data_IF_599593495469
#
_entry.id   IF_599593495469
#
_cell.length_a   1.000
_cell.length_b   1.000
_cell.length_c   1.000
_cell.angle_alpha   90.00
_cell.angle_beta   90.00
_cell.angle_gamma   90.00
#
_symmetry.space_group_name_H-M   'P 1'
#
loop_
_entity.id
_entity.type
_entity.pdbx_description
1 polymer ?
#
# COMPACT_ATOMS: atom_id res chain seq x y z
N UNK A 1 -0.55 1.16 1.34
CA UNK A 1 -0.51 0.35 2.04
C UNK A 1 0.51 0.47 3.01
N UNK A 2 0.28 0.29 4.05
CA UNK A 2 0.89 0.23 5.62
C UNK A 2 1.80 -1.70 5.51
N UNK A 3 3.25 -1.52 5.13
CA UNK A 3 3.93 -2.82 5.23
C UNK A 3 4.95 -2.47 5.80
N UNK A 4 4.80 -1.62 7.15
CA UNK A 4 5.84 -1.91 8.34
C UNK A 4 5.96 -2.27 9.28
N UNK A 5 5.13 -2.92 9.15
CA UNK A 5 5.68 -4.35 10.12
C UNK A 5 6.03 -4.01 11.75
N UNK A 6 5.91 -3.20 12.35
CA UNK A 6 6.80 -3.17 13.39
C UNK A 6 6.89 -3.83 14.53
N UNK A 7 6.03 -4.37 14.74
CA UNK A 7 5.56 -5.08 16.31
C UNK A 7 6.40 -6.39 16.26
N UNK A 8 6.85 -6.36 17.69
CA UNK A 8 7.87 -7.92 18.11
C UNK A 8 7.16 -9.00 17.81
N UNK A 9 7.63 -10.33 17.08
CA UNK A 9 7.61 -11.48 16.55
C UNK A 9 6.14 -11.22 15.20
N UNK A 10 5.88 -10.39 14.97
CA UNK A 10 4.92 -10.15 13.85
C UNK A 10 5.78 -9.96 12.17
N UNK A 11 5.39 -11.66 11.36
CA UNK A 11 5.64 -11.69 10.24
C UNK A 11 4.99 -11.45 9.11
N UNK A 12 3.92 -11.88 9.14
CA UNK A 12 2.78 -11.95 8.45
C UNK A 12 2.93 -10.73 7.27
N UNK A 13 2.60 -9.87 7.54
CA UNK A 13 2.89 -8.76 6.06
C UNK A 13 4.10 -9.38 5.24
N UNK A 14 5.26 -9.59 5.85
CA UNK A 14 6.48 -10.01 5.43
C UNK A 14 5.91 -10.75 4.77
N UNK A 15 5.58 -12.22 5.02
CA UNK A 15 5.22 -13.21 4.10
C UNK A 15 4.59 -12.95 2.79
N UNK A 16 3.62 -12.38 2.75
CA UNK A 16 2.66 -12.20 1.89
C UNK A 16 3.53 -10.99 0.98
N UNK A 17 3.81 -9.75 0.97
CA UNK A 17 4.87 -9.21 0.36
C UNK A 17 6.46 -9.90 -0.51
N UNK A 18 6.96 -10.92 0.32
CA UNK A 18 7.59 -11.39 -0.20
C UNK A 18 6.96 -12.56 -1.13
N UNK A 19 6.12 -13.54 -0.29
CA UNK A 19 5.50 -14.82 -1.41
C UNK A 19 4.30 -14.59 -2.50
N UNK A 20 4.02 -13.65 -2.16
CA UNK A 20 2.88 -13.30 -3.18
C UNK A 20 2.56 -11.70 -3.25
N UNK A 21 3.09 -11.09 -3.76
CA UNK A 21 3.31 -9.48 -3.95
C UNK A 21 1.90 -9.07 -4.67
N UNK A 22 1.50 -10.01 -5.78
CA UNK A 22 0.57 -9.76 -6.79
C UNK A 22 -1.10 -9.42 -5.95
N UNK A 23 -1.00 -10.17 -4.64
CA UNK A 23 -2.62 -9.88 -4.41
C UNK A 23 -2.49 -8.99 -3.81
N UNK A 24 -1.66 -8.13 -3.19
CA UNK A 24 -1.67 -6.88 -2.62
C UNK A 24 -1.66 -5.57 -3.42
N UNK A 25 -1.23 -5.75 -4.72
CA UNK A 25 -1.24 -5.19 -6.00
C UNK A 25 -2.72 -5.19 -6.52
N UNK A 26 -3.37 -6.74 -6.85
CA UNK A 26 -4.73 -6.57 -6.95
C UNK A 26 -5.59 -6.14 -6.42
N UNK A 27 -5.89 -6.48 -4.92
CA UNK A 27 -6.23 -5.56 -3.66
C UNK A 27 -6.19 -4.36 -3.88
N UNK A 28 -5.38 -3.58 -4.07
CA UNK A 28 -5.17 -2.11 -4.26
C UNK A 28 -5.57 -1.57 -5.20
N UNK A 29 -5.37 -2.08 -6.40
CA UNK A 29 -5.94 -1.70 -7.50
C UNK A 29 -7.66 -2.13 -7.64
N UNK A 30 -7.73 -2.66 -6.92
CA UNK A 30 -9.54 -2.92 -6.31
C UNK A 30 -10.21 -1.77 -5.85
N UNK A 31 -9.07 -1.33 -4.82
CA UNK A 31 -9.53 -0.35 -3.76
C UNK A 31 -9.40 0.97 -4.66
N UNK A 32 -8.38 0.83 -4.77
CA UNK A 32 -7.92 2.25 -6.05
C UNK A 32 -9.69 2.65 -6.47
N UNK A 33 -9.68 1.61 -7.95
CA UNK A 33 -11.46 1.87 -8.46
C UNK A 33 -12.04 2.13 -7.74
N UNK A 34 -12.25 1.14 -6.53
CA UNK A 34 -14.00 1.60 -5.98
C UNK A 34 -13.33 2.96 -4.98
N UNK A 35 -12.82 3.87 -4.93
CA UNK A 35 -12.60 4.98 -4.21
C UNK A 35 -12.20 6.01 -5.32
N UNK A 36 -12.10 6.13 -6.59
CA UNK A 36 -11.71 6.87 -7.89
C UNK A 36 -10.62 7.39 -7.62
N UNK A 37 -9.18 6.88 -6.60
CA UNK A 37 -7.69 7.25 -6.82
C UNK A 37 -6.88 6.68 -8.26
N UNK A 38 -5.75 7.39 -8.74
CA UNK A 38 -5.01 7.31 -9.67
C UNK A 38 -4.06 6.75 -9.30
N UNK A 39 -3.64 7.07 -7.71
CA UNK A 39 -2.23 6.79 -7.16
C UNK A 39 -1.98 6.16 -5.92
N UNK A 40 -1.08 5.32 -6.20
CA UNK A 40 -1.16 4.55 -4.67
C UNK A 40 0.20 4.07 -4.02
N UNK A 41 0.48 3.97 -2.83
CA UNK A 41 1.89 4.09 -2.10
C UNK A 41 2.17 2.93 -1.29
N UNK A 42 3.21 1.86 -1.21
CA UNK A 42 3.62 0.78 -0.65
C UNK A 42 4.22 1.27 0.23
N UNK A 43 4.47 1.26 1.61
CA UNK A 43 5.46 1.71 2.37
C UNK A 43 5.83 0.55 3.22
N UNK A 44 7.47 0.03 2.95
CA UNK A 44 7.42 -0.86 3.30
C UNK A 44 8.69 -0.38 4.51
N UNK A 45 9.44 -1.14 5.30
CA UNK A 45 10.67 -1.42 6.49
C UNK A 45 11.45 -1.24 5.35
N UNK A 46 12.69 -0.60 6.35
CA UNK A 46 13.85 -0.57 6.18
C UNK A 46 14.69 -1.78 5.63
N UNK A 47 14.05 -2.33 7.04
CA UNK A 47 14.42 -4.26 6.92
C UNK A 47 14.17 -5.60 6.49
N UNK A 48 13.34 -5.12 5.10
CA UNK A 48 12.47 -5.90 4.40
C UNK A 48 13.31 -5.75 2.98
N UNK A 49 14.74 -5.97 3.23
CA UNK A 49 14.84 -5.73 1.51
C UNK A 49 14.45 -6.31 0.22
N UNK A 50 14.42 -7.66 0.43
CA UNK A 50 13.59 -8.58 -0.54
C UNK A 50 11.98 -8.10 -0.36
N UNK A 51 11.81 -7.90 0.33
CA UNK A 51 9.93 -7.45 0.09
C UNK A 51 9.78 -6.53 -1.05
N UNK A 52 10.91 -4.95 -1.17
CA UNK A 52 11.50 -3.91 -1.45
C UNK A 52 11.37 -4.65 -3.23
N UNK A 53 12.17 -5.38 -2.85
CA UNK A 53 13.07 -6.09 -4.52
C UNK A 53 11.70 -7.11 -4.98
N UNK A 54 11.07 -7.53 -4.81
CA UNK A 54 9.89 -8.36 -5.27
C UNK A 54 9.01 -7.71 -5.63
N UNK A 55 8.35 -6.45 -4.41
CA UNK A 55 7.38 -5.97 -4.62
C UNK A 55 8.02 -4.89 -6.03
N UNK A 56 8.82 -4.29 -6.02
CA UNK A 56 9.01 -4.01 -7.58
C UNK A 56 9.13 -4.31 -8.72
N UNK A 57 9.70 -6.05 -8.27
CA UNK A 57 9.49 -6.31 -9.53
C UNK A 57 7.82 -6.95 -10.06
N UNK A 58 6.79 -7.32 -9.06
CA UNK A 58 5.78 -7.83 -9.13
C UNK A 58 5.14 -6.56 -10.16
N UNK A 59 5.31 -5.09 -9.29
CA UNK A 59 4.82 -3.53 -10.37
C UNK A 59 4.87 -4.02 -11.40
N UNK A 60 6.66 -4.05 -11.62
CA UNK A 60 6.85 -4.23 -13.47
C UNK A 60 6.27 -4.78 -13.73
N UNK A 61 5.90 -6.27 -13.66
CA UNK A 61 4.79 -7.29 -14.25
C UNK A 61 3.75 -7.05 -14.47
N UNK A 62 2.95 -6.35 -13.38
CA UNK A 62 1.94 -5.70 -13.43
C UNK A 62 1.67 -5.12 -14.70
N UNK A 63 2.44 -3.83 -14.76
CA UNK A 63 2.41 -3.00 -15.91
C UNK A 63 2.60 -3.63 -17.26
N UNK A 64 3.48 -4.56 -17.25
CA UNK A 64 4.01 -5.10 -18.61
C UNK A 64 2.72 -6.24 -19.07
N UNK A 65 1.84 -6.73 -18.36
CA UNK A 65 0.29 -7.70 -18.28
C UNK A 65 -0.64 -6.33 -18.47
N UNK A 66 -0.33 -5.19 -18.33
CA UNK A 66 -2.11 -4.46 -18.13
C UNK A 66 -2.69 -4.37 -17.48
N UNK A 67 -1.91 -4.94 -16.35
CA UNK A 67 -2.91 -5.10 -14.87
C UNK A 67 -2.72 -3.50 -14.03
N UNK A 68 -1.41 -2.88 -14.28
CA UNK A 68 -1.20 -1.66 -13.70
C UNK A 68 -0.64 -0.44 -14.43
N UNK A 69 -0.83 0.91 -14.25
CA UNK A 69 -0.74 1.76 -14.94
C UNK A 69 -1.41 2.17 -16.05
N UNK A 70 -1.55 2.80 -17.13
CA UNK A 70 -2.49 3.26 -17.98
C UNK A 70 -3.69 2.24 -18.37
N UNK A 71 -4.75 2.72 -18.90
CA UNK A 71 -6.00 2.04 -19.09
C UNK A 71 -6.02 0.65 -19.06
N UNK A 72 -5.97 0.25 -17.66
CA UNK A 72 -5.82 -0.86 -17.25
C UNK A 72 -7.24 -1.72 -17.56
N UNK A 73 -6.81 -2.86 -18.50
CA UNK A 73 -7.41 -3.57 -19.23
C UNK A 73 -8.59 -2.82 -20.59
N UNK A 74 -8.33 -1.73 -20.61
CA UNK A 74 -9.03 -1.36 -21.63
C UNK A 74 -10.15 -0.54 -20.92
N UNK A 75 -10.38 -0.27 -19.69
CA UNK A 75 -11.43 0.21 -18.82
C UNK A 75 -11.03 2.04 -18.95
N UNK A 76 -10.51 2.32 -19.91
CA UNK A 76 -10.37 3.73 -19.20
C UNK A 76 -9.89 4.65 -17.64
N UNK A 77 -9.07 2.89 -16.96
CA UNK A 77 -9.16 3.29 -15.44
C UNK A 77 -7.62 3.43 -15.07
N UNK A 78 -7.27 4.43 -14.62
CA UNK A 78 -5.29 4.46 -14.57
C UNK A 78 -4.90 3.99 -13.07
N UNK A 79 -3.91 3.55 -12.76
CA UNK A 79 -3.60 3.42 -11.45
C UNK A 79 -1.86 2.87 -11.20
N UNK A 80 -1.10 3.92 -10.76
CA UNK A 80 0.21 3.49 -10.77
C UNK A 80 0.08 3.41 -8.87
N UNK A 81 1.50 2.90 -8.61
CA UNK A 81 1.96 1.98 -7.57
C UNK A 81 3.41 2.59 -7.42
N UNK A 82 3.73 3.50 -6.59
CA UNK A 82 5.02 3.62 -5.85
C UNK A 82 5.07 2.91 -4.20
N UNK A 83 6.52 2.48 -4.49
CA UNK A 83 7.51 1.80 -3.45
C UNK A 83 8.01 2.82 -2.23
N UNK A 84 7.56 3.14 -1.68
CA UNK A 84 8.80 3.47 -0.01
C UNK A 84 9.18 3.08 1.16
N UNK A 85 10.36 3.28 0.84
CA UNK A 85 10.91 2.34 1.90
C UNK A 85 11.49 3.68 3.14
N UNK A 86 11.13 2.83 4.06
CA UNK A 86 11.37 3.94 5.50
C UNK A 86 12.89 3.35 6.26
N UNK A 87 13.07 4.39 7.06
CA UNK A 87 14.24 5.10 7.32
C UNK A 87 14.39 4.12 8.73
N UNK A 88 13.87 3.16 9.31
CA UNK A 88 13.80 2.04 10.42
C UNK A 88 13.73 2.43 11.50
N UNK A 89 12.58 3.69 11.59
CA UNK A 89 11.74 4.68 12.39
C UNK A 89 10.74 3.26 12.91
N UNK A 90 10.55 2.61 14.07
CA UNK A 90 9.02 1.88 14.55
C UNK A 90 7.77 2.47 14.36
N UNK A 91 8.13 4.12 14.61
CA UNK A 91 6.93 4.65 14.97
C UNK A 91 6.04 5.20 13.69
N UNK A 92 6.97 4.74 12.50
CA UNK A 92 6.20 4.98 11.01
C UNK A 92 5.33 3.68 10.86
N UNK A 93 4.91 2.86 11.92
CA UNK A 93 4.01 2.11 11.22
C UNK A 93 2.58 2.50 12.11
N UNK A 94 2.61 3.86 12.61
CA UNK A 94 1.27 4.47 12.81
C UNK A 94 1.20 5.34 12.01
N UNK A 95 -0.28 5.41 11.19
CA UNK A 95 -0.65 6.42 10.21
C UNK A 95 -0.15 7.47 9.78
N UNK A 96 -0.53 8.23 11.11
CA UNK A 96 0.02 9.69 10.12
C UNK A 96 1.55 10.16 10.35
N UNK A 97 2.13 9.34 11.09
CA UNK A 97 3.52 9.31 10.99
C UNK A 97 4.15 8.56 9.99
N UNK A 98 3.67 7.36 9.61
CA UNK A 98 3.63 7.08 7.95
C UNK A 98 2.97 8.32 6.83
N UNK A 99 2.40 8.98 6.68
CA UNK A 99 2.28 10.11 5.83
C UNK A 99 3.29 10.85 6.35
N UNK A 100 3.83 11.39 7.28
CA UNK A 100 5.08 11.94 7.48
C UNK A 100 6.26 11.77 7.12
N UNK A 101 6.36 10.59 6.98
CA UNK A 101 7.63 9.79 6.52
C UNK A 101 7.66 10.08 5.02
N UNK A 102 6.29 9.59 4.11
CA UNK A 102 6.29 9.61 2.81
C UNK A 102 6.57 11.03 2.23
N UNK A 103 5.95 11.85 3.00
CA UNK A 103 6.31 13.35 2.81
C UNK A 103 7.65 13.84 3.05
N UNK A 104 8.44 13.21 3.70
CA UNK A 104 10.10 13.34 3.60
C UNK A 104 10.29 14.36 5.12
N UNK A 105 9.21 14.43 5.83
CA UNK A 105 8.74 15.24 7.41
C UNK A 105 9.67 13.77 8.20
N UNK A 106 9.87 14.47 9.38
CA UNK A 106 9.96 13.71 10.69
C UNK A 106 8.77 13.01 11.20
N UNK A 107 8.65 11.58 11.03
CA UNK A 107 7.47 10.70 11.53
C UNK A 107 7.04 10.83 13.04
N UNK A 108 6.42 12.18 13.62
CA UNK A 108 6.03 12.54 14.38
C UNK A 108 4.27 12.24 14.60
N UNK A 109 3.64 11.20 15.53
CA UNK A 109 2.31 11.04 15.01
C UNK A 109 1.33 12.53 15.53
N UNK A 110 0.37 12.85 14.43
CA UNK A 110 -0.37 13.59 14.98
C UNK A 110 -1.68 13.91 15.26
N UNK A 111 -2.42 14.40 16.22
CA UNK A 111 -3.49 13.90 17.13
C UNK A 111 -4.88 14.30 15.73
N UNK A 112 -5.50 12.75 15.76
CA UNK A 112 -6.94 13.35 15.06
C UNK A 112 -8.02 13.97 15.72
N UNK A 113 -8.85 14.56 15.42
CA UNK A 113 -8.99 14.65 13.73
C UNK A 113 -7.91 15.61 12.92
N UNK A 114 -7.94 16.27 12.03
CA UNK A 114 -8.30 15.24 11.06
C UNK A 114 -8.06 14.00 10.91
N UNK A 115 -9.05 12.50 10.55
CA UNK A 115 -8.40 11.59 9.96
C UNK A 115 -7.65 11.32 8.62
N UNK A 116 -6.87 10.40 8.27
CA UNK A 116 -6.07 10.39 7.05
C UNK A 116 -7.65 10.11 5.59
N UNK A 117 -8.76 9.30 6.38
CA UNK A 117 -9.50 9.75 4.74
C UNK A 117 -10.31 11.14 4.84
N UNK A 118 -10.15 12.39 5.72
CA UNK A 118 -10.26 13.20 5.44
C UNK A 118 -9.22 14.17 5.08
N UNK A 119 -8.57 13.69 5.11
CA UNK A 119 -7.01 14.81 5.08
C UNK A 119 -5.35 14.23 5.74
N UNK A 120 -4.94 13.17 4.42
CA UNK A 120 -3.76 13.00 4.94
C UNK A 120 -2.46 12.87 3.86
N UNK A 121 -1.94 11.96 2.71
CA UNK A 121 -1.19 12.04 2.23
C UNK A 121 -1.07 13.40 1.35
N UNK A 122 -0.23 14.74 1.86
CA UNK A 122 -0.32 16.12 0.77
C UNK A 122 -1.35 16.62 1.02
N UNK A 123 -2.15 16.34 2.14
CA UNK A 123 -3.58 17.22 2.63
C UNK A 123 -4.79 16.12 1.67
N UNK A 124 -4.51 15.38 1.33
CA UNK A 124 -5.47 14.85 0.46
C UNK A 124 -6.85 13.36 0.46
N UNK A 125 -7.84 13.07 0.76
CA UNK A 125 -8.62 11.78 1.07
C UNK A 125 -7.26 10.68 1.29
N UNK A 126 -6.78 9.89 2.47
CA UNK A 126 -6.43 8.87 2.18
C UNK A 126 -6.61 7.80 2.67
N UNK A 127 -6.72 6.90 2.11
CA UNK A 127 -7.36 5.00 2.71
C UNK A 127 -5.71 4.35 2.94
N UNK A 128 -5.33 4.44 4.39
CA UNK A 128 -4.77 3.62 4.88
C UNK A 128 -5.25 2.30 5.05
N UNK A 129 -4.77 1.23 4.47
CA UNK A 129 -4.85 -0.44 5.22
C UNK A 129 -3.68 -1.40 5.18
N UNK A 130 -3.31 -2.16 5.95
CA UNK A 130 -2.40 -2.96 6.02
C UNK A 130 -2.65 -3.66 4.67
N UNK A 131 -0.86 -4.43 4.86
CA UNK A 131 -1.05 -5.40 3.89
C UNK A 131 -1.82 -6.72 3.69
N UNK A 132 -2.10 -7.20 4.93
CA UNK A 132 -3.39 -8.71 5.06
C UNK A 132 -4.86 -8.01 4.00
N UNK A 133 -5.50 -6.62 4.68
CA UNK A 133 -6.13 -6.22 4.30
C UNK A 133 -6.49 -5.85 3.00
N UNK A 134 -5.32 -5.35 2.10
CA UNK A 134 -5.57 -5.61 0.56
C UNK A 134 -5.43 -7.02 0.26
N UNK A 135 -4.84 -7.98 0.78
CA UNK A 135 -4.70 -9.18 0.11
C UNK A 135 -5.40 -9.95 0.18
N UNK A 136 -6.66 -9.88 1.13
CA UNK A 136 -7.74 -10.11 1.13
C UNK A 136 -9.09 -9.92 -0.01
N UNK A 137 -9.23 -8.66 -0.18
CA UNK A 137 -9.96 -7.82 -1.14
C UNK A 137 -10.24 -8.80 -2.69
N UNK A 138 -9.32 -9.50 -3.59
CA UNK A 138 -8.81 -10.51 -4.24
C UNK A 138 -10.03 -11.60 -3.65
N UNK A 139 -9.43 -12.05 -2.79
CA UNK A 139 -10.83 -13.18 -2.49
C UNK A 139 -12.14 -12.83 -2.26
N UNK A 140 -12.55 -11.84 -1.81
CA UNK A 140 -13.68 -11.18 -1.38
C UNK A 140 -14.13 -10.60 -2.61
N UNK A 141 -14.03 -10.56 -3.44
CA UNK A 141 -14.50 -10.18 -4.97
C UNK A 141 -14.56 -11.25 -5.51
N UNK A 142 -13.55 -12.30 -5.55
CA UNK A 142 -14.38 -13.64 -6.22
C UNK A 142 -15.09 -14.57 -5.50
N UNK A 143 -15.20 -14.49 -4.22
CA UNK A 143 -16.73 -14.79 -3.42
C UNK A 143 -17.66 -14.54 -3.21
N UNK A 144 -17.46 -13.72 -3.23
CA UNK A 144 -19.55 -12.54 -2.74
C UNK A 144 -18.38 -12.02 -1.44
N UNK A 145 -19.11 -11.31 -1.08
CA UNK A 145 -19.50 -10.76 0.59
C UNK A 145 -20.09 -11.31 1.86
N UNK A 146 -21.39 -12.75 1.32
CA UNK A 146 -21.82 -13.68 2.30
C UNK A 146 -21.30 -14.30 2.23
#
# INVERSE_FOLDING_TARGET
CNADEGDPGAFMDRSIVESDPHSVLEGMTIGARAIGVHHGYIYIRSEYPIAVQRMRKAIKQAREYGLLGEDILGTGFNFEVSVHRGAGAFVCGEETSLIASLEGRSPEPQIRPPFPAQSGVWGKPTNINNVETWANVPEIINRGAE
#
